data_IF_176042127165
#
_entry.id   IF_176042127165
#
_cell.length_a   1.000
_cell.length_b   1.000
_cell.length_c   1.000
_cell.angle_alpha   90.00
_cell.angle_beta   90.00
_cell.angle_gamma   90.00
#
_symmetry.space_group_name_H-M   'P 1'
#
loop_
_entity.id
_entity.type
_entity.pdbx_description
1 polymer ?
#
# COMPACT_ATOMS: atom_id res chain seq x y z
N UNK A 1 -28.03 10.66 15.93
CA UNK A 1 -27.59 10.13 14.35
C UNK A 1 -28.49 9.39 13.92
N UNK A 2 -28.92 7.77 14.74
CA UNK A 2 -29.48 6.11 14.45
C UNK A 2 -30.89 6.53 14.08
N UNK A 3 -31.62 7.86 14.43
CA UNK A 3 -32.85 8.23 14.19
C UNK A 3 -33.33 8.99 13.55
N UNK A 4 -31.71 9.09 12.38
CA UNK A 4 -32.00 9.87 11.20
C UNK A 4 -32.03 9.22 10.08
N UNK A 5 -33.17 8.97 9.23
CA UNK A 5 -33.07 8.54 7.47
C UNK A 5 -31.83 9.06 6.82
N UNK A 6 -31.04 8.18 6.74
CA UNK A 6 -29.94 8.39 6.18
C UNK A 6 -29.96 8.21 4.25
N UNK A 7 -31.38 7.72 3.62
CA UNK A 7 -31.30 6.85 2.81
C UNK A 7 -32.38 8.00 1.52
N UNK A 8 -33.59 8.53 2.26
CA UNK A 8 -34.49 9.25 1.66
C UNK A 8 -34.05 10.23 1.06
N UNK A 9 -32.94 10.88 1.08
CA UNK A 9 -32.10 11.87 0.12
C UNK A 9 -31.58 11.34 -0.97
N UNK A 10 -31.41 10.33 -0.92
CA UNK A 10 -30.47 9.45 -2.34
C UNK A 10 -31.47 9.30 -3.13
N UNK A 11 -32.81 8.37 -2.36
CA UNK A 11 -33.79 8.28 -3.33
C UNK A 11 -34.63 7.57 -2.88
N UNK A 12 -36.23 7.59 -2.77
CA UNK A 12 -37.30 6.84 -2.37
C UNK A 12 -37.13 5.53 -1.81
N UNK A 13 -36.60 4.24 -2.19
CA UNK A 13 -36.25 3.22 -2.29
C UNK A 13 -35.46 2.94 -0.89
N UNK A 14 -34.53 3.69 -0.54
CA UNK A 14 -33.47 3.72 0.02
C UNK A 14 -33.98 4.39 2.05
N UNK A 15 -35.68 4.95 2.27
CA UNK A 15 -36.42 5.40 2.73
C UNK A 15 -36.04 4.70 4.01
N UNK A 16 -36.01 4.97 5.13
CA UNK A 16 -35.82 4.09 6.59
C UNK A 16 -34.18 3.95 6.45
N UNK A 17 -33.38 3.88 6.05
CA UNK A 17 -32.00 2.93 6.11
C UNK A 17 -31.40 4.43 7.11
N UNK A 18 -30.88 3.62 8.29
CA UNK A 18 -29.88 4.05 9.38
C UNK A 18 -28.71 4.33 9.09
N UNK A 19 -27.94 5.48 9.56
CA UNK A 19 -26.53 5.19 9.62
C UNK A 19 -25.98 3.84 10.88
N UNK A 20 -25.45 3.05 9.97
CA UNK A 20 -25.08 1.81 11.12
C UNK A 20 -23.95 2.33 12.25
N UNK A 21 -23.78 1.52 13.43
CA UNK A 21 -22.46 2.09 14.49
C UNK A 21 -21.42 1.43 14.16
N UNK A 22 -20.33 1.48 14.15
CA UNK A 22 -19.07 0.86 13.85
C UNK A 22 -19.11 -0.86 14.00
N UNK A 23 -19.24 -0.94 15.42
CA UNK A 23 -19.72 -2.47 15.61
C UNK A 23 -20.29 -3.24 14.35
N UNK A 24 -21.30 -2.49 14.26
CA UNK A 24 -22.62 -2.75 13.06
C UNK A 24 -21.72 -3.32 11.57
N UNK A 25 -20.88 -2.40 11.31
CA UNK A 25 -19.96 -2.58 10.30
C UNK A 25 -19.15 -3.40 10.49
N UNK A 26 -18.44 -3.18 11.35
CA UNK A 26 -17.15 -4.45 11.68
C UNK A 26 -17.78 -5.62 11.77
N UNK A 27 -18.74 -6.10 12.44
CA UNK A 27 -19.39 -7.31 12.30
C UNK A 27 -19.61 -7.33 11.04
N UNK A 28 -20.34 -6.68 10.04
CA UNK A 28 -20.80 -7.24 8.57
C UNK A 28 -19.91 -7.19 7.66
N UNK A 29 -18.17 -6.79 8.01
CA UNK A 29 -17.18 -6.76 6.89
C UNK A 29 -16.32 -7.72 7.29
N UNK A 30 -16.43 -8.46 9.15
CA UNK A 30 -15.46 -9.61 9.40
C UNK A 30 -15.17 -10.46 8.12
N UNK A 31 -13.62 -11.04 7.88
CA UNK A 31 -13.24 -12.13 7.08
C UNK A 31 -13.90 -11.90 5.36
N UNK A 32 -14.55 -10.47 4.97
CA UNK A 32 -14.80 -10.34 3.79
C UNK A 32 -14.12 -9.25 3.03
N UNK A 33 -13.22 -8.00 3.94
CA UNK A 33 -12.94 -6.53 3.68
C UNK A 33 -12.37 -6.25 5.01
N UNK A 34 -11.59 -5.53 4.11
CA UNK A 34 -10.47 -5.01 5.19
C UNK A 34 -11.11 -3.44 5.85
N UNK A 35 -11.08 -2.91 6.02
CA UNK A 35 -11.59 -1.51 6.65
C UNK A 35 -10.28 -0.09 6.84
N UNK A 36 -10.69 0.99 6.21
CA UNK A 36 -10.27 2.21 6.53
C UNK A 36 -11.09 3.25 7.22
N UNK A 37 -10.83 3.24 8.93
CA UNK A 37 -11.21 4.08 9.45
C UNK A 37 -11.28 5.49 10.01
N UNK A 38 -12.04 6.65 9.13
CA UNK A 38 -11.16 7.64 9.47
C UNK A 38 -11.64 8.37 10.54
N UNK A 39 -10.95 8.63 11.83
CA UNK A 39 -11.36 9.33 12.96
C UNK A 39 -11.26 10.59 12.78
N UNK A 40 -12.21 11.54 13.01
CA UNK A 40 -12.33 12.95 12.55
C UNK A 40 -12.80 13.43 14.41
N UNK A 41 -11.62 14.13 15.09
CA UNK A 41 -11.99 14.33 16.42
C UNK A 41 -12.83 15.61 16.48
N UNK A 42 -13.75 15.93 17.92
CA UNK A 42 -13.96 16.99 17.77
C UNK A 42 -14.54 16.96 19.23
N UNK A 43 -14.58 18.06 19.76
CA UNK A 43 -14.98 18.40 20.98
C UNK A 43 -16.14 17.83 21.98
N UNK A 44 -17.28 17.43 21.20
CA UNK A 44 -18.07 16.69 21.34
C UNK A 44 -18.11 15.48 21.91
N UNK A 45 -16.89 14.94 21.04
CA UNK A 45 -16.35 13.26 21.66
C UNK A 45 -15.69 12.95 22.14
N UNK A 46 -15.35 13.24 23.42
CA UNK A 46 -14.06 13.36 24.17
C UNK A 46 -13.82 11.26 24.10
N UNK A 47 -12.13 11.26 24.23
CA UNK A 47 -11.97 9.83 23.89
C UNK A 47 -12.34 9.13 22.38
N UNK A 48 -12.70 9.51 21.78
CA UNK A 48 -13.36 9.22 20.56
C UNK A 48 -12.12 8.08 19.98
N UNK A 49 -10.84 8.04 20.02
CA UNK A 49 -9.95 7.20 19.56
C UNK A 49 -10.00 6.25 20.68
N UNK A 50 -10.02 6.51 21.72
CA UNK A 50 -9.96 4.95 23.08
C UNK A 50 -10.95 3.77 22.65
N UNK A 51 -12.35 4.70 22.47
CA UNK A 51 -13.58 4.24 21.86
C UNK A 51 -13.45 3.13 21.13
N UNK A 52 -13.13 4.09 19.49
CA UNK A 52 -12.85 3.00 18.36
C UNK A 52 -11.70 2.04 18.46
N UNK A 53 -10.57 2.12 18.99
CA UNK A 53 -9.86 1.14 19.42
C UNK A 53 -9.90 -0.27 19.99
N UNK A 54 -11.52 0.23 21.46
CA UNK A 54 -11.75 -0.41 22.20
C UNK A 54 -12.84 -1.20 21.21
N UNK A 55 -13.57 -1.13 20.47
CA UNK A 55 -14.29 -1.36 19.41
C UNK A 55 -13.64 -1.86 18.41
N UNK A 56 -12.58 -2.22 18.10
CA UNK A 56 -11.71 -2.59 17.05
C UNK A 56 -11.36 -4.29 17.71
N UNK A 57 -10.76 -3.98 18.66
CA UNK A 57 -10.68 -5.12 19.89
C UNK A 57 -11.69 -6.07 20.20
N UNK A 58 -12.76 -5.81 20.91
CA UNK A 58 -13.76 -6.29 21.22
C UNK A 58 -14.34 -6.87 19.92
N UNK A 59 -14.45 -6.30 18.67
CA UNK A 59 -14.72 -6.90 17.52
C UNK A 59 -13.44 -8.36 16.66
N UNK A 60 -12.72 -8.29 17.10
CA UNK A 60 -11.71 -8.55 16.79
C UNK A 60 -10.76 -8.34 15.46
N UNK A 61 -10.81 -7.08 15.22
CA UNK A 61 -11.03 -6.53 13.66
C UNK A 61 -9.44 -5.38 14.07
N UNK A 62 -8.19 -5.78 14.37
CA UNK A 62 -7.23 -5.37 14.77
C UNK A 62 -6.21 -5.39 13.75
N UNK A 63 -6.54 -6.79 12.94
CA UNK A 63 -5.44 -7.36 12.08
C UNK A 63 -6.11 -6.75 10.07
N UNK A 64 -7.49 -6.67 10.47
CA UNK A 64 -8.12 -5.97 9.17
C UNK A 64 -8.62 -4.70 9.16
N UNK A 65 -8.61 -3.35 9.46
CA UNK A 65 -7.99 -2.16 9.52
C UNK A 65 -6.91 -1.35 9.62
N UNK A 66 -7.11 -0.07 8.94
CA UNK A 66 -6.13 0.98 9.51
C UNK A 66 -7.00 2.15 9.70
N UNK A 67 -6.36 3.03 10.80
CA UNK A 67 -7.15 3.94 11.17
C UNK A 67 -6.48 5.17 10.27
N UNK A 68 -6.97 6.13 10.11
CA UNK A 68 -6.91 7.17 9.51
C UNK A 68 -7.07 9.13 9.91
N UNK A 69 -6.76 9.43 9.74
CA UNK A 69 -6.65 11.38 10.65
C UNK A 69 -6.24 12.32 9.96
N UNK A 70 -6.96 13.59 9.63
CA UNK A 70 -6.42 14.89 9.55
C UNK A 70 -5.28 14.93 11.20
N UNK A 71 -5.96 14.62 11.87
CA UNK A 71 -5.10 15.11 13.28
C UNK A 71 -3.93 13.79 13.36
N UNK A 72 -2.60 14.53 13.50
CA UNK A 72 -1.96 13.83 13.97
C UNK A 72 -1.89 13.53 15.93
N UNK A 73 -1.96 14.27 16.21
CA UNK A 73 -2.38 13.68 17.66
C UNK A 73 -3.43 12.95 18.03
N UNK A 74 -4.11 12.60 16.92
CA UNK A 74 -5.25 11.48 17.03
C UNK A 74 -4.35 9.97 16.68
N UNK A 75 -3.45 10.37 15.60
CA UNK A 75 -2.82 9.08 15.33
C UNK A 75 -1.81 8.77 16.55
N UNK A 76 -1.32 10.07 17.04
CA UNK A 76 -0.03 9.20 18.40
C UNK A 76 -0.91 8.83 19.32
N UNK A 77 -2.45 9.06 19.41
CA UNK A 77 -3.35 8.26 20.37
C UNK A 77 -3.67 6.98 20.31
N UNK A 78 -3.93 6.65 18.86
CA UNK A 78 -4.29 5.21 18.62
C UNK A 78 -2.88 4.53 18.76
N UNK A 79 -1.75 5.18 18.38
CA UNK A 79 -0.21 4.62 18.34
C UNK A 79 0.02 4.03 20.03
N UNK A 80 -0.39 5.08 20.67
CA UNK A 80 -0.33 4.57 22.20
C UNK A 80 -0.96 3.59 23.07
N UNK A 81 -2.30 3.37 22.07
CA UNK A 81 -3.48 2.49 22.74
C UNK A 81 -3.26 1.33 21.96
N UNK A 82 -3.28 1.27 20.95
CA UNK A 82 -2.62 -0.15 19.91
C UNK A 82 -1.91 0.09 18.63
N UNK A 83 -0.24 0.18 18.96
CA UNK A 83 0.95 0.41 18.12
C UNK A 83 1.10 -0.60 16.94
N UNK A 84 -0.10 -2.46 16.51
CA UNK A 84 -0.07 -2.45 15.71
C UNK A 84 -1.10 -2.03 14.98
N UNK A 85 -2.20 -1.51 14.70
CA UNK A 85 -2.95 -1.02 13.79
C UNK A 85 -2.04 -0.09 13.27
N UNK A 86 -2.14 -0.35 11.83
CA UNK A 86 -1.59 0.48 10.71
C UNK A 86 -2.03 1.97 10.52
N UNK A 87 -1.47 3.47 10.98
CA UNK A 87 -2.18 4.44 11.05
C UNK A 87 -1.64 5.18 9.49
N UNK A 88 -2.68 5.73 8.97
CA UNK A 88 -2.36 7.22 8.28
C UNK A 88 -3.21 8.59 7.99
N UNK A 89 -1.70 9.31 8.31
CA UNK A 89 -2.39 10.44 7.70
C UNK A 89 -2.60 11.29 6.67
N UNK A 90 -3.82 11.75 6.85
CA UNK A 90 -4.59 12.52 5.97
C UNK A 90 -3.70 13.97 5.36
N UNK A 91 -3.49 14.08 4.50
CA UNK A 91 -3.08 15.66 4.03
C UNK A 91 -4.00 15.87 2.49
N UNK A 92 -4.46 16.82 3.03
CA UNK A 92 -5.75 17.64 2.47
C UNK A 92 -4.92 18.77 1.66
N UNK A 93 -3.25 19.21 1.94
CA UNK A 93 -2.69 19.92 1.33
C UNK A 93 -1.24 19.67 1.14
N UNK A 94 -0.66 18.99 0.45
CA UNK A 94 0.69 18.64 -0.31
C UNK A 94 1.89 19.66 0.09
N UNK A 95 2.40 20.65 0.86
CA UNK A 95 2.64 21.94 2.06
C UNK A 95 3.22 21.30 2.89
N UNK A 96 4.95 21.12 2.56
CA UNK A 96 5.77 21.02 3.69
C UNK A 96 6.33 19.26 3.68
N UNK A 97 7.45 19.02 4.40
CA UNK A 97 8.47 18.22 4.55
C UNK A 97 7.69 17.06 5.94
N UNK A 98 6.35 16.32 5.85
CA UNK A 98 6.32 15.70 6.94
C UNK A 98 6.02 14.39 7.09
N UNK A 99 7.09 13.60 6.38
CA UNK A 99 7.32 12.34 5.92
C UNK A 99 7.72 11.67 7.22
N UNK A 100 8.92 12.41 8.13
CA UNK A 100 9.56 11.81 9.32
C UNK A 100 8.23 11.61 10.44
N UNK A 101 7.03 11.43 10.55
CA UNK A 101 6.35 11.14 11.71
C UNK A 101 5.95 9.71 11.84
N UNK A 102 6.50 9.44 13.01
CA UNK A 102 6.70 8.22 13.83
C UNK A 102 4.73 7.82 13.83
N UNK A 103 4.46 8.23 14.12
CA UNK A 103 2.78 7.83 14.24
C UNK A 103 1.99 8.01 12.96
N UNK A 104 2.38 7.80 11.45
CA UNK A 104 2.04 7.60 10.83
C UNK A 104 3.01 6.49 9.93
N UNK A 105 2.35 5.43 9.53
CA UNK A 105 3.17 4.32 9.02
C UNK A 105 2.62 4.20 7.28
N UNK A 106 1.47 5.10 6.92
CA UNK A 106 1.09 5.77 5.31
C UNK A 106 0.77 7.07 5.47
N UNK A 107 0.65 7.73 4.23
CA UNK A 107 0.05 9.04 3.92
C UNK A 107 -1.22 8.92 2.90
N UNK A 108 -2.13 9.79 2.88
CA UNK A 108 -3.66 9.67 2.20
C UNK A 108 -3.63 10.99 1.29
N UNK A 109 -3.22 11.17 0.10
CA UNK A 109 -2.74 12.32 0.16
C UNK A 109 -4.00 12.78 -1.27
N UNK A 110 -4.13 14.06 -1.16
CA UNK A 110 -5.08 14.71 -2.53
C UNK A 110 -4.25 14.53 -3.82
N UNK A 111 -5.43 13.94 -4.47
CA UNK A 111 -4.51 13.50 -5.82
C UNK A 111 -3.41 14.21 -6.82
N UNK A 112 -4.25 15.44 -6.19
CA UNK A 112 -3.24 16.34 -6.94
C UNK A 112 -2.25 17.34 -6.54
N UNK A 113 -1.96 17.18 -5.09
CA UNK A 113 -0.84 17.36 -4.67
C UNK A 113 0.32 16.22 -4.70
N UNK A 114 -0.16 15.47 -5.78
CA UNK A 114 0.66 13.92 -5.43
C UNK A 114 2.16 14.45 -6.76
N UNK A 115 3.34 14.21 -6.25
CA UNK A 115 4.61 14.83 -6.89
C UNK A 115 5.50 13.42 -7.18
N UNK A 116 6.29 13.18 -8.23
CA UNK A 116 7.20 11.98 -7.90
C UNK A 116 8.02 11.74 -6.81
N UNK A 117 8.52 12.91 -6.98
CA UNK A 117 9.79 13.41 -5.49
C UNK A 117 8.80 13.44 -4.24
N UNK A 118 7.13 13.50 -3.60
CA UNK A 118 6.94 13.32 -3.01
C UNK A 118 6.69 11.63 -2.48
N UNK A 119 6.27 10.81 -3.38
CA UNK A 119 6.52 8.87 -3.40
C UNK A 119 7.64 8.77 -3.42
N UNK A 120 8.49 9.31 -3.55
CA UNK A 120 10.20 8.61 -3.69
C UNK A 120 10.70 9.13 -2.07
N UNK A 121 10.29 10.66 -1.65
CA UNK A 121 10.57 10.43 0.12
C UNK A 121 9.75 9.60 0.83
N UNK A 122 8.40 9.41 0.85
CA UNK A 122 7.61 8.46 1.40
C UNK A 122 8.32 6.93 1.50
N UNK A 123 8.61 6.63 -0.07
CA UNK A 123 9.08 5.70 0.21
C UNK A 123 10.62 4.89 0.68
N UNK A 124 11.37 6.27 0.60
CA UNK A 124 12.64 5.99 1.25
C UNK A 124 12.72 5.81 2.81
N UNK A 125 11.31 6.28 2.97
CA UNK A 125 11.39 6.20 4.54
C UNK A 125 10.69 4.69 4.84
N UNK A 126 10.30 3.79 4.33
CA UNK A 126 9.70 2.65 3.98
C UNK A 126 8.33 2.94 4.46
N UNK A 127 7.30 4.13 4.27
CA UNK A 127 5.94 3.94 4.28
C UNK A 127 5.63 4.12 2.43
N UNK A 128 4.21 3.69 2.70
CA UNK A 128 3.13 3.88 1.56
C UNK A 128 2.68 5.21 1.14
N UNK A 129 1.95 5.25 0.58
CA UNK A 129 1.06 6.37 -0.19
C UNK A 129 -0.07 6.38 -0.96
N UNK A 130 -1.29 6.85 -0.27
CA UNK A 130 -2.68 6.48 -1.15
C UNK A 130 -3.20 7.88 -2.05
N UNK A 131 -3.47 7.82 -2.55
CA UNK A 131 -3.82 9.03 -3.61
C UNK A 131 -5.68 8.86 -3.42
N UNK A 132 -6.66 10.08 -2.83
CA UNK A 132 -7.23 10.55 -2.78
C UNK A 132 -8.19 11.56 -3.62
N UNK A 133 -9.13 11.89 -4.23
CA UNK A 133 -10.25 10.61 -4.37
C UNK A 133 -10.15 10.69 -5.80
N UNK A 134 -9.69 9.67 -6.64
CA UNK A 134 -9.63 9.39 -8.12
C UNK A 134 -10.60 8.51 -8.81
N UNK A 135 -11.32 9.37 -9.39
CA UNK A 135 -12.61 8.71 -10.36
C UNK A 135 -12.52 8.95 -11.90
N UNK A 136 -11.32 8.97 -12.45
CA UNK A 136 -10.64 9.17 -13.57
C UNK A 136 -9.76 7.99 -14.13
N UNK A 137 -10.17 6.95 -14.94
CA UNK A 137 -8.96 6.01 -15.38
C UNK A 137 -7.71 6.84 -15.55
N UNK A 138 -7.50 7.60 -16.63
CA UNK A 138 -5.96 7.99 -16.42
C UNK A 138 -5.40 8.93 -15.34
N UNK A 139 -6.02 9.15 -14.79
CA UNK A 139 -5.95 9.94 -13.31
C UNK A 139 -5.19 8.47 -12.47
N UNK A 140 -5.94 7.76 -12.64
CA UNK A 140 -5.08 6.84 -11.76
C UNK A 140 -3.81 5.74 -12.41
N UNK A 141 -4.08 5.78 -13.56
CA UNK A 141 -3.23 5.20 -14.80
C UNK A 141 -1.42 6.22 -14.15
N UNK A 142 -1.42 7.65 -14.15
CA UNK A 142 -0.21 8.11 -13.83
C UNK A 142 0.21 8.16 -12.94
N UNK A 143 -1.26 8.24 -11.53
CA UNK A 143 -0.99 7.85 -10.53
C UNK A 143 0.02 6.75 -9.68
N UNK A 144 -0.34 5.44 -10.28
CA UNK A 144 0.50 4.21 -9.90
C UNK A 144 1.51 3.88 -10.54
N UNK A 145 1.58 4.55 -12.18
CA UNK A 145 3.10 5.05 -13.09
C UNK A 145 3.88 5.58 -12.10
N UNK A 146 3.48 6.80 -11.43
CA UNK A 146 4.08 7.03 -10.31
C UNK A 146 4.61 6.74 -9.03
N UNK A 147 4.33 5.39 -9.20
CA UNK A 147 4.42 4.28 -8.00
C UNK A 147 3.53 4.56 -6.75
N UNK A 148 1.95 5.24 -6.91
CA UNK A 148 1.29 5.55 -5.64
C UNK A 148 0.70 3.88 -5.38
N UNK A 149 0.73 3.30 -3.99
CA UNK A 149 0.46 2.17 -3.59
C UNK A 149 -0.92 1.97 -3.65
N UNK A 150 -1.88 2.82 -3.42
CA UNK A 150 -3.52 2.95 -3.06
C UNK A 150 -3.91 3.43 -3.92
N UNK A 151 -5.23 3.53 -4.51
CA UNK A 151 -6.22 4.33 -4.63
C UNK A 151 -7.17 4.34 -4.07
N UNK A 152 -8.20 5.32 -3.38
CA UNK A 152 -9.23 5.60 -2.96
C UNK A 152 -9.85 6.10 -3.82
N UNK A 153 -11.16 5.40 -4.45
CA UNK A 153 -12.08 5.38 -5.30
C UNK A 153 -14.00 5.45 -5.08
N UNK A 154 -14.20 6.36 -5.97
CA UNK A 154 -15.84 6.24 -5.68
C UNK A 154 -15.96 5.10 -7.03
N UNK A 155 -15.55 4.30 -7.93
CA UNK A 155 -14.89 3.44 -8.75
C UNK A 155 -14.25 2.41 -8.84
N UNK A 156 -14.46 1.83 -7.74
CA UNK A 156 -13.26 0.80 -7.34
C UNK A 156 -13.02 -0.54 -8.62
N UNK A 157 -14.10 -0.67 -9.22
CA UNK A 157 -14.09 -1.44 -10.35
C UNK A 157 -13.18 -1.16 -11.52
N UNK A 158 -12.85 -0.04 -11.74
CA UNK A 158 -12.15 0.87 -12.74
C UNK A 158 -10.77 0.59 -12.26
N UNK A 159 -10.55 0.80 -10.77
CA UNK A 159 -9.52 0.45 -10.86
C UNK A 159 -8.77 -0.58 -10.64
N UNK A 160 -9.99 -1.73 -10.47
CA UNK A 160 -9.56 -3.12 -10.12
C UNK A 160 -9.30 -4.01 -11.48
N UNK A 161 -9.88 -3.32 -12.69
CA UNK A 161 -9.91 -3.61 -13.77
C UNK A 161 -7.97 -2.97 -14.58
N UNK A 162 -7.49 -1.81 -14.02
CA UNK A 162 -6.78 -1.49 -14.52
C UNK A 162 -5.26 -1.96 -13.89
N UNK A 163 -5.17 -2.65 -12.41
CA UNK A 163 -4.37 -3.22 -11.62
C UNK A 163 -4.45 -4.47 -12.52
N UNK A 164 -5.64 -5.16 -12.74
CA UNK A 164 -5.52 -6.69 -13.08
C UNK A 164 -4.84 -6.59 -15.11
N UNK A 165 -5.04 -5.48 -15.93
CA UNK A 165 -4.61 -5.51 -16.97
C UNK A 165 -3.04 -5.04 -16.67
N UNK A 166 -2.32 -4.40 -15.82
CA UNK A 166 -0.66 -4.19 -15.00
C UNK A 166 0.00 -5.58 -14.98
N UNK A 167 -0.79 -5.87 -14.23
CA UNK A 167 -0.50 -7.85 -13.80
C UNK A 167 -0.54 -8.84 -14.38
N UNK A 168 -1.48 -8.61 -15.65
CA UNK A 168 -1.28 -9.38 -16.65
C UNK A 168 -0.08 -9.08 -17.50
N UNK A 169 0.41 -8.05 -17.97
CA UNK A 169 1.63 -7.06 -18.80
C UNK A 169 2.67 -7.83 -18.03
N UNK A 170 3.13 -7.35 -16.63
CA UNK A 170 3.85 -8.36 -15.71
C UNK A 170 4.11 -9.33 -15.88
N UNK A 171 3.08 -10.13 -15.86
CA UNK A 171 2.77 -12.02 -16.29
C UNK A 171 3.88 -12.25 -17.53
N UNK A 172 3.27 -11.19 -18.95
CA UNK A 172 3.62 -11.77 -20.12
C UNK A 172 5.45 -10.76 -20.43
N UNK A 173 5.63 -9.82 -19.64
CA UNK A 173 7.00 -9.45 -19.71
C UNK A 173 7.97 -10.40 -19.10
N UNK A 174 7.37 -11.32 -17.90
CA UNK A 174 8.07 -12.54 -16.95
C UNK A 174 8.28 -13.23 -17.66
N UNK A 175 7.36 -14.25 -18.25
CA UNK A 175 7.27 -14.93 -19.44
C UNK A 175 8.47 -14.92 -20.37
N UNK A 176 8.37 -13.47 -21.37
CA UNK A 176 9.25 -13.27 -22.28
C UNK A 176 11.19 -13.02 -21.71
N UNK A 177 10.74 -12.70 -20.49
CA UNK A 177 12.07 -12.46 -19.94
C UNK A 177 12.82 -14.19 -19.61
N UNK A 178 12.23 -14.84 -19.06
CA UNK A 178 12.44 -16.27 -18.94
C UNK A 178 12.57 -16.92 -20.00
N UNK A 179 11.77 -16.82 -21.04
CA UNK A 179 11.99 -17.83 -22.59
C UNK A 179 13.45 -16.84 -23.04
N UNK A 180 13.17 -15.69 -23.12
CA UNK A 180 14.52 -15.15 -23.57
C UNK A 180 16.11 -16.07 -22.29
N UNK A 181 15.91 -15.94 -21.29
CA UNK A 181 16.66 -16.24 -20.73
C UNK A 181 16.61 -18.11 -20.55
N UNK A 182 15.91 -18.56 -21.49
CA UNK A 182 16.15 -19.71 -21.34
C UNK A 182 16.63 -20.59 -23.06
N UNK A 183 16.77 -19.33 -23.84
CA UNK A 183 17.62 -19.50 -25.15
C UNK A 183 18.81 -18.87 -25.19
N UNK A 184 18.98 -17.84 -24.40
CA UNK A 184 20.61 -17.52 -23.89
C UNK A 184 21.29 -18.45 -23.12
N UNK A 185 20.45 -19.37 -22.31
CA UNK A 185 21.63 -20.51 -21.74
C UNK A 185 21.15 -21.68 -22.65
N UNK A 186 20.51 -21.53 -23.96
CA UNK A 186 20.93 -22.87 -24.82
C UNK A 186 22.30 -22.44 -25.35
N UNK A 187 22.41 -21.15 -25.95
CA UNK A 187 24.16 -20.69 -26.04
C UNK A 187 24.93 -21.05 -25.52
N UNK A 188 24.88 -20.73 -24.07
CA UNK A 188 25.78 -20.96 -22.97
C UNK A 188 26.48 -22.37 -22.86
N UNK A 189 25.16 -23.16 -23.65
CA UNK A 189 25.90 -24.58 -22.73
C UNK A 189 26.21 -25.07 -24.16
N UNK A 190 26.89 -24.34 -25.07
CA UNK A 190 27.61 -24.84 -26.25
C UNK A 190 28.74 -24.47 -25.71
N UNK A 191 29.57 -23.36 -25.00
CA UNK A 191 30.69 -23.15 -24.59
C UNK A 191 31.07 -23.67 -23.07
N UNK A 192 30.93 -25.22 -22.71
CA UNK A 192 31.51 -25.86 -21.46
C UNK A 192 32.95 -25.85 -21.62
N UNK A 193 33.65 -25.03 -21.05
CA UNK A 193 35.04 -24.67 -21.02
C UNK A 193 35.90 -26.06 -21.22
N UNK A 194 36.85 -26.39 -22.23
CA UNK A 194 37.21 -27.72 -22.42
C UNK A 194 37.91 -27.96 -21.34
N UNK A 195 38.43 -29.26 -21.28
CA UNK A 195 39.34 -29.76 -19.80
C UNK A 195 40.96 -29.02 -19.91
N UNK A 196 41.13 -28.25 -20.92
CA UNK A 196 42.44 -27.29 -21.08
C UNK A 196 42.43 -25.98 -20.50
N UNK A 197 40.85 -25.85 -21.01
CA UNK A 197 40.80 -24.06 -20.43
C UNK A 197 40.52 -24.51 -18.47
N UNK A 198 39.55 -24.77 -18.37
CA UNK A 198 39.74 -25.41 -16.45
C UNK A 198 41.23 -25.66 -15.78
N UNK A 199 42.15 -26.00 -16.42
CA UNK A 199 43.45 -26.32 -16.10
C UNK A 199 44.31 -24.59 -16.24
N UNK A 200 43.68 -23.56 -16.77
CA UNK A 200 44.22 -22.83 -17.17
C UNK A 200 43.81 -21.41 -16.30
N UNK A 201 42.52 -21.60 -15.77
CA UNK A 201 41.71 -20.80 -15.05
C UNK A 201 42.35 -21.06 -13.54
N UNK A 202 42.66 -22.66 -13.42
CA UNK A 202 42.65 -23.03 -11.91
C UNK A 202 44.61 -22.12 -11.61
N UNK A 203 44.95 -22.37 -12.63
CA UNK A 203 46.88 -22.01 -12.77
C UNK A 203 47.06 -20.62 -12.67
N UNK A 204 45.62 -19.88 -12.88
CA UNK A 204 45.59 -18.21 -12.44
C UNK A 204 45.35 -17.80 -11.05
N UNK A 205 44.32 -18.97 -10.53
CA UNK A 205 43.63 -18.59 -9.13
C UNK A 205 45.11 -18.41 -8.14
N UNK A 206 45.84 -19.46 -8.14
CA UNK A 206 47.15 -19.37 -6.92
C UNK A 206 48.68 -19.43 -7.79
N UNK A 207 49.08 -18.23 -7.86
CA UNK A 207 50.64 -17.90 -8.55
C UNK A 207 51.65 -18.29 -7.52
N UNK A 208 51.29 -18.93 -6.54
CA UNK A 208 52.41 -19.24 -5.32
C UNK A 208 52.63 -20.80 -5.83
N UNK A 209 51.99 -21.32 -6.35
CA UNK A 209 52.58 -22.78 -6.58
C UNK A 209 53.54 -23.14 -7.75
N UNK A 210 53.77 -22.02 -8.58
CA UNK A 210 54.38 -22.12 -9.94
C UNK A 210 56.05 -22.00 -9.79
N UNK A 211 56.47 -21.46 -8.46
CA UNK A 211 57.93 -21.30 -7.56
C UNK A 211 58.35 -22.27 -6.67
N UNK A 212 57.57 -23.63 -6.49
CA UNK A 212 58.64 -24.31 -6.06
C UNK A 212 59.10 -25.79 -6.63
N UNK A 213 58.41 -25.18 -8.15
CA UNK A 213 59.41 -26.55 -8.95
C UNK A 213 60.10 -26.36 -10.12
N UNK A 214 60.93 -25.11 -9.97
CA UNK A 214 62.43 -24.71 -10.58
C UNK A 214 63.48 -24.96 -10.03
#
# INVERSE_FOLDING_TARGET
MRRLDAGRWFGQKYTGTRVPTLEEVLDQCKGRIQLNIEIKPNAATPELEAKTVRIIYEKGFEHDCVITSQSYDTLCKVKELAPEIQTGYILALGVGSYYDLPAADFFSVESTFITPGMVQQIHLRGKTISAWTVNRQEDASDLLSLGVDDIITDKPEMVQQLMNADADLDNDLLFIRDTIRSLIGWFDAEDEPTPEEEVIEEAIEDPEELLDAA
#
